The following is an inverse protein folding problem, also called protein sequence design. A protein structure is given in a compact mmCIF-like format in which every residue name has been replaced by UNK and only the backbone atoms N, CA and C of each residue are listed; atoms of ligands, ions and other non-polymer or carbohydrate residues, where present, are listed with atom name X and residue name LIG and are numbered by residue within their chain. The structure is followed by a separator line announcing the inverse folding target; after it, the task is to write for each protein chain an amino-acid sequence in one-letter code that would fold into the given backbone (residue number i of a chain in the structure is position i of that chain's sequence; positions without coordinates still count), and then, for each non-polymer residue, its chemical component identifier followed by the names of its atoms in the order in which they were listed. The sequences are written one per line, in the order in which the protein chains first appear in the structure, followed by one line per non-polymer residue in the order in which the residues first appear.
data_IF_248554865919
#
_entry.id   IF_248554865919
#
_cell.length_a   1.000
_cell.length_b   1.000
_cell.length_c   1.000
_cell.angle_alpha   90.00
_cell.angle_beta   90.00
_cell.angle_gamma   90.00
#
_symmetry.space_group_name_H-M   'P 1'
#
loop_
_entity.id
_entity.type
_entity.pdbx_description
1 polymer ?
#
# COMPACT_ATOMS: atom_id res chain seq x y z
N UNK A 1 7.20 -34.37 0.26
CA UNK A 1 5.84 -33.67 0.32
C UNK A 1 5.84 -32.25 0.60
N UNK A 2 5.30 -31.63 0.44
CA UNK A 2 5.22 -29.64 0.23
C UNK A 2 4.58 -29.22 1.63
N UNK A 3 5.33 -28.76 2.27
CA UNK A 3 4.31 -28.35 3.83
C UNK A 3 4.56 -26.88 3.79
N UNK A 4 3.58 -26.03 4.37
CA UNK A 4 3.96 -24.40 4.62
C UNK A 4 4.75 -24.74 6.01
N UNK A 5 5.75 -23.55 6.18
CA UNK A 5 6.48 -23.17 7.33
C UNK A 5 6.29 -21.57 7.50
N UNK A 6 6.70 -21.12 8.34
CA UNK A 6 6.37 -19.65 8.88
C UNK A 6 8.10 -19.43 9.69
N UNK A 7 8.75 -17.98 8.91
CA UNK A 7 10.24 -17.75 8.66
C UNK A 7 9.96 -16.25 8.79
N UNK A 8 11.09 -15.10 9.47
CA UNK A 8 11.25 -14.38 9.09
C UNK A 8 11.74 -14.05 7.62
N UNK A 9 11.02 -12.72 6.87
CA UNK A 9 11.88 -12.53 5.94
C UNK A 9 13.03 -12.20 6.16
N UNK A 10 14.06 -12.74 4.91
CA UNK A 10 15.18 -12.49 4.94
C UNK A 10 15.94 -12.11 3.84
N UNK A 11 17.09 -11.66 3.80
CA UNK A 11 17.80 -11.74 2.04
C UNK A 11 17.73 -12.75 1.19
N UNK A 12 18.10 -14.11 1.67
CA UNK A 12 17.62 -15.24 0.76
C UNK A 12 16.43 -14.88 0.25
N UNK A 13 15.47 -14.62 1.10
CA UNK A 13 13.63 -14.77 0.29
C UNK A 13 13.97 -13.54 -0.94
N UNK A 14 14.35 -13.13 -1.05
CA UNK A 14 14.28 -11.67 -1.99
C UNK A 14 14.70 -12.05 -3.57
N UNK A 15 15.64 -13.41 -3.58
CA UNK A 15 15.55 -13.93 -5.06
C UNK A 15 14.69 -14.71 -5.25
N UNK A 16 13.92 -15.44 -4.20
CA UNK A 16 12.50 -16.13 -4.49
C UNK A 16 11.88 -15.43 -4.83
N UNK A 17 11.16 -14.33 -4.08
CA UNK A 17 10.34 -13.04 -4.99
C UNK A 17 10.06 -12.47 -6.28
N UNK A 18 11.71 -12.04 -6.75
CA UNK A 18 11.72 -11.79 -8.01
C UNK A 18 11.64 -13.02 -9.13
N UNK A 19 11.99 -14.41 -8.39
CA UNK A 19 11.76 -15.60 -9.69
C UNK A 19 10.47 -15.78 -9.56
N UNK A 20 9.82 -15.86 -8.33
CA UNK A 20 8.37 -16.19 -8.23
C UNK A 20 7.47 -14.75 -8.95
N UNK A 21 7.41 -13.39 -8.80
CA UNK A 21 7.31 -12.65 -9.94
C UNK A 21 7.60 -12.60 -11.62
N UNK A 22 8.86 -13.00 -11.76
CA UNK A 22 8.91 -13.32 -13.03
C UNK A 22 9.64 -11.48 -13.79
N UNK A 23 9.82 -10.63 -12.32
CA UNK A 23 10.49 -9.16 -13.29
C UNK A 23 11.02 -8.76 -11.89
N UNK A 24 12.00 -7.66 -12.33
CA UNK A 24 12.39 -6.95 -11.07
C UNK A 24 11.46 -6.03 -10.49
N UNK A 25 11.30 -6.13 -9.12
CA UNK A 25 10.66 -5.90 -8.36
C UNK A 25 11.36 -4.52 -7.35
N UNK A 26 12.34 -3.77 -8.29
CA UNK A 26 12.79 -2.24 -7.50
C UNK A 26 14.76 -2.78 -6.92
N UNK A 27 14.55 -4.09 -7.17
CA UNK A 27 16.35 -4.47 -6.81
C UNK A 27 16.16 -4.69 -5.13
N UNK A 28 16.76 -5.35 -4.89
CA UNK A 28 17.79 -5.69 -3.52
C UNK A 28 17.68 -4.77 -2.63
N UNK A 29 17.64 -3.31 -2.91
CA UNK A 29 17.99 -2.19 -2.02
C UNK A 29 16.32 -2.28 -1.77
N UNK A 30 15.72 -2.07 -2.95
CA UNK A 30 14.27 -1.94 -2.41
C UNK A 30 13.53 -2.99 -1.41
N UNK A 31 13.30 -4.19 -1.82
CA UNK A 31 12.89 -5.27 -1.41
C UNK A 31 14.01 -5.08 0.34
N UNK A 32 15.09 -4.85 0.69
CA UNK A 32 15.61 -3.98 2.06
C UNK A 32 14.89 -3.42 2.96
N UNK A 33 14.66 -2.47 1.64
CA UNK A 33 13.69 -1.20 2.49
C UNK A 33 12.55 -1.96 2.98
N UNK A 34 11.68 -2.24 2.41
CA UNK A 34 10.48 -2.89 2.41
C UNK A 34 10.55 -3.41 3.79
N UNK A 35 10.93 -4.58 3.38
CA UNK A 35 11.39 -5.58 4.46
C UNK A 35 11.90 -5.71 5.76
N UNK A 36 12.85 -4.92 5.42
CA UNK A 36 13.74 -4.92 6.80
C UNK A 36 13.94 -3.82 7.86
N UNK A 37 13.76 -2.80 6.91
CA UNK A 37 13.73 -1.67 7.84
C UNK A 37 12.37 -0.66 8.17
N UNK A 38 11.27 -1.78 8.05
CA UNK A 38 10.25 -1.30 8.32
C UNK A 38 10.19 -1.03 9.59
N UNK A 39 10.42 0.35 10.62
CA UNK A 39 10.71 0.41 11.67
C UNK A 39 8.75 0.40 12.59
N UNK A 40 7.65 -0.08 11.84
CA UNK A 40 6.46 -0.58 12.22
C UNK A 40 6.43 -1.84 12.21
N UNK A 41 7.21 -2.77 11.75
CA UNK A 41 6.87 -3.92 11.73
C UNK A 41 7.78 -4.20 13.36
N UNK A 42 7.79 -4.07 14.77
CA UNK A 42 8.10 -4.12 15.84
C UNK A 42 8.91 -5.04 15.96
N UNK A 43 8.79 -6.26 16.27
CA UNK A 43 9.51 -7.96 16.82
C UNK A 43 9.86 -8.80 15.59
N UNK A 44 10.95 -8.83 15.36
CA UNK A 44 10.91 -10.03 14.11
C UNK A 44 9.84 -10.92 13.69
N UNK A 45 9.04 -11.33 14.38
CA UNK A 45 7.78 -11.95 14.53
C UNK A 45 6.63 -11.22 13.70
N UNK A 46 6.52 -9.99 13.37
CA UNK A 46 5.47 -9.27 13.22
C UNK A 46 5.54 -9.04 11.54
N UNK A 47 6.61 -9.04 11.02
CA UNK A 47 6.82 -9.45 9.49
C UNK A 47 7.03 -10.58 9.11
N UNK A 48 6.13 -11.60 9.01
CA UNK A 48 6.29 -13.11 8.65
C UNK A 48 5.90 -13.80 7.12
N UNK A 49 7.20 -14.32 6.59
CA UNK A 49 6.80 -14.47 5.39
C UNK A 49 6.32 -15.83 5.67
N UNK A 50 5.48 -16.69 4.68
CA UNK A 50 4.76 -18.21 4.83
C UNK A 50 5.33 -18.34 3.79
N UNK A 51 5.83 -19.36 3.77
CA UNK A 51 6.82 -20.31 2.38
C UNK A 51 5.68 -21.77 2.56
N UNK A 52 5.58 -22.01 0.99
CA UNK A 52 5.63 -23.14 0.63
C UNK A 52 6.57 -23.93 0.18
N UNK A 53 7.26 -24.67 0.90
CA UNK A 53 8.47 -25.81 0.66
C UNK A 53 8.59 -27.15 -0.12
N UNK A 54 9.26 -28.05 -0.64
CA UNK A 54 9.19 -29.15 -0.61
C UNK A 54 10.73 -29.40 -0.57
N UNK A 55 11.00 -30.25 0.29
CA UNK A 55 12.72 -30.38 1.23
C UNK A 55 12.94 -29.05 1.06
N UNK A 56 14.13 -28.66 0.05
CA UNK A 56 14.78 -27.60 0.39
C UNK A 56 14.19 -26.74 -0.59
N UNK A 57 13.63 -26.93 -1.46
CA UNK A 57 13.17 -25.97 -2.39
C UNK A 57 11.65 -25.13 -2.24
N UNK A 58 12.26 -23.60 -1.98
CA UNK A 58 10.78 -23.18 -2.02
C UNK A 58 10.17 -22.66 -2.93
N UNK A 59 8.55 -23.21 -3.26
CA UNK A 59 7.30 -23.21 -4.00
C UNK A 59 6.67 -22.16 -4.12
N UNK A 60 6.79 -21.23 -3.11
CA UNK A 60 5.93 -20.29 -3.14
C UNK A 60 6.29 -19.13 -1.78
N UNK A 61 5.75 -18.07 -1.51
CA UNK A 61 5.63 -16.89 -0.26
C UNK A 61 4.56 -15.71 -0.33
N UNK A 62 4.25 -15.56 0.82
CA UNK A 62 3.32 -15.08 1.24
C UNK A 62 3.55 -14.13 2.34
N UNK A 63 3.65 -12.72 1.99
CA UNK A 63 3.65 -11.67 3.57
C UNK A 63 2.92 -11.42 4.73
N UNK A 64 3.23 -11.39 5.43
CA UNK A 64 1.86 -11.27 6.66
C UNK A 64 2.43 -9.88 7.57
N UNK A 65 2.03 -8.67 7.34
CA UNK A 65 2.89 -7.98 8.27
C UNK A 65 1.66 -7.27 9.12
N UNK A 66 1.65 -6.97 10.10
CA UNK A 66 0.72 -6.50 11.67
C UNK A 66 1.38 -4.93 11.76
N UNK A 67 0.61 -4.34 11.77
CA UNK A 67 0.11 -2.76 11.74
C UNK A 67 -0.69 -1.99 12.54
N UNK A 68 -0.43 -1.55 13.27
CA UNK A 68 -2.00 0.08 14.02
C UNK A 68 -2.35 0.66 12.68
N UNK A 69 -3.05 0.81 12.64
CA UNK A 69 -4.32 1.71 11.67
C UNK A 69 -5.30 2.29 12.00
N UNK A 70 -5.33 3.33 11.32
CA UNK A 70 -6.18 4.15 12.03
C UNK A 70 -7.14 5.00 10.41
N UNK A 71 -8.09 4.68 10.98
CA UNK A 71 -9.18 6.31 10.35
C UNK A 71 -10.21 7.18 11.16
N UNK A 72 -10.01 8.05 10.79
CA UNK A 72 -10.37 9.03 11.62
C UNK A 72 -10.04 9.34 12.99
N UNK A 73 -10.72 8.91 14.41
CA UNK A 73 -10.58 8.62 15.63
C UNK A 73 -10.56 6.87 16.21
N UNK A 74 -10.92 5.94 14.92
CA UNK A 74 -10.61 4.37 15.13
C UNK A 74 -9.49 3.94 15.22
N UNK A 75 -8.62 3.24 15.95
CA UNK A 75 -7.51 2.38 15.86
C UNK A 75 -8.25 1.05 15.91
N UNK A 76 -7.26 0.28 15.18
CA UNK A 76 -7.36 -0.90 15.60
C UNK A 76 -6.01 -1.51 14.49
N UNK A 77 -5.62 -2.91 14.80
CA UNK A 77 -4.76 -3.62 14.35
C UNK A 77 -5.05 -4.19 12.91
N UNK A 78 -4.27 -4.26 11.78
CA UNK A 78 -4.59 -4.71 10.78
C UNK A 78 -3.17 -5.81 10.58
N UNK A 79 -3.62 -7.09 9.96
CA UNK A 79 -2.35 -8.13 8.91
C UNK A 79 -2.80 -7.36 7.23
N UNK A 80 -1.79 -6.87 7.25
CA UNK A 80 -1.50 -6.25 5.67
C UNK A 80 -1.07 -7.80 5.15
N UNK A 81 -1.45 -8.38 4.11
CA UNK A 81 -1.15 -9.29 3.01
C UNK A 81 -0.86 -9.30 1.90
N UNK A 82 0.44 -9.21 1.35
CA UNK A 82 1.17 -8.77 0.26
C UNK A 82 2.28 -9.97 -0.17
N UNK A 83 3.03 -9.46 -1.29
CA UNK A 83 4.04 -10.29 -1.94
C UNK A 83 3.84 -11.93 -2.00
N UNK A 84 2.56 -12.17 -2.63
CA UNK A 84 2.02 -13.32 -2.91
C UNK A 84 2.44 -14.02 -4.27
N UNK A 85 3.41 -14.55 -4.39
CA UNK A 85 4.19 -15.97 -5.57
C UNK A 85 4.00 -16.55 -5.46
N UNK A 86 3.62 -17.56 -6.42
CA UNK A 86 3.44 -18.99 -6.64
C UNK A 86 3.62 -19.82 -7.62
N UNK A 87 4.73 -20.52 -7.61
CA UNK A 87 5.42 -21.49 -8.64
C UNK A 87 4.60 -22.05 -9.50
N UNK A 88 4.84 -21.69 -10.73
CA UNK A 88 3.64 -21.99 -11.69
C UNK A 88 3.43 -23.61 -11.47
N UNK A 89 4.39 -24.85 -11.20
CA UNK A 89 3.78 -26.10 -11.62
C UNK A 89 2.92 -26.13 -10.14
N UNK A 90 3.01 -25.69 -9.24
CA UNK A 90 2.10 -25.91 -7.70
C UNK A 90 0.85 -24.92 -7.36
N UNK A 91 0.59 -23.98 -8.75
CA UNK A 91 0.13 -22.83 -8.93
C UNK A 91 -1.59 -23.68 -8.53
N UNK A 92 -1.94 -23.51 -7.52
CA UNK A 92 -3.55 -23.98 -7.33
C UNK A 92 -4.74 -23.67 -6.38
N UNK A 93 -5.65 -23.25 -6.89
CA UNK A 93 -6.91 -22.49 -5.51
C UNK A 93 -6.78 -23.62 -4.49
N UNK A 94 -6.65 -24.41 -4.11
CA UNK A 94 -5.92 -25.32 -2.92
C UNK A 94 -4.99 -24.56 -2.46
N UNK A 95 -3.41 -24.25 -3.07
CA UNK A 95 -2.79 -23.82 -2.50
C UNK A 95 -2.55 -22.45 -1.90
N UNK A 96 -3.28 -21.44 -2.92
CA UNK A 96 -3.47 -20.42 -2.83
C UNK A 96 -5.02 -19.92 -1.51
N UNK A 97 -5.87 -20.74 -1.58
CA UNK A 97 -6.54 -20.52 -0.20
C UNK A 97 -5.38 -21.14 0.91
N UNK A 98 -4.71 -22.24 0.99
CA UNK A 98 -3.73 -22.35 1.86
C UNK A 98 -3.13 -21.06 2.86
N UNK A 99 -2.91 -20.44 1.79
CA UNK A 99 -1.72 -19.50 1.80
C UNK A 99 -2.47 -18.71 2.61
N UNK A 100 -3.51 -17.97 2.66
CA UNK A 100 -4.65 -17.16 3.51
C UNK A 100 -4.62 -17.82 4.89
N UNK A 101 -5.38 -19.24 4.61
CA UNK A 101 -5.36 -19.39 6.14
C UNK A 101 -3.93 -19.70 6.95
N UNK A 102 -2.87 -19.99 6.68
CA UNK A 102 -1.75 -19.40 7.12
C UNK A 102 -1.44 -18.16 7.54
N UNK A 103 -2.06 -17.06 6.72
CA UNK A 103 -1.70 -16.36 7.50
C UNK A 103 -2.52 -15.34 7.96
N UNK A 104 -3.76 -16.15 8.31
CA UNK A 104 -4.72 -15.64 8.99
C UNK A 104 -4.28 -15.21 11.11
N UNK A 105 -4.49 -13.79 11.60
CA UNK A 105 -4.12 -14.26 12.91
C UNK A 105 -5.15 -13.87 13.69
N UNK A 106 -5.36 -13.97 14.83
CA UNK A 106 -5.81 -13.68 16.12
C UNK A 106 -6.16 -12.28 16.82
N UNK A 107 -5.19 -11.51 16.74
CA UNK A 107 -5.22 -10.37 17.14
C UNK A 107 -5.29 -9.80 16.60
N UNK A 108 -5.78 -9.60 15.32
CA UNK A 108 -5.99 -8.19 14.45
C UNK A 108 -7.80 -8.26 14.29
N UNK A 109 -8.14 -6.85 14.10
CA UNK A 109 -9.78 -6.72 13.59
C UNK A 109 -9.98 -6.83 12.25
N UNK A 110 -8.86 -6.64 11.27
CA UNK A 110 -8.84 -7.04 9.80
C UNK A 110 -7.76 -7.35 9.32
N UNK A 111 -8.11 -8.32 8.30
CA UNK A 111 -7.31 -8.16 7.02
C UNK A 111 -7.06 -7.67 5.59
N UNK A 112 -6.24 -7.17 5.32
CA UNK A 112 -5.69 -5.91 4.23
C UNK A 112 -5.31 -6.32 3.07
N UNK A 113 -5.26 -6.83 1.82
CA UNK A 113 -4.66 -6.64 0.85
C UNK A 113 -4.75 -5.94 -0.54
N UNK A 114 -3.97 -5.59 -1.25
CA UNK A 114 -4.30 -4.67 -2.80
C UNK A 114 -4.07 -5.49 -3.57
N UNK A 115 -4.91 -5.59 -4.99
CA UNK A 115 -4.94 -5.97 -6.18
C UNK A 115 -5.12 -5.38 -7.25
N UNK A 116 -4.73 -6.37 -8.56
CA UNK A 116 -5.76 -6.06 -9.54
C UNK A 116 -7.46 -6.61 -9.70
N UNK A 117 -8.23 -5.65 -10.50
CA UNK A 117 -9.74 -6.40 -10.30
C UNK A 117 -9.41 -7.64 -10.73
N UNK A 118 -8.84 -8.54 -11.32
CA UNK A 118 -8.90 -9.89 -11.19
C UNK A 118 -8.86 -11.07 -10.29
N UNK A 119 -7.47 -10.57 -9.52
CA UNK A 119 -7.06 -10.98 -8.35
C UNK A 119 -7.71 -10.68 -7.22
N UNK A 120 -8.30 -9.82 -6.99
CA UNK A 120 -9.12 -8.86 -5.94
C UNK A 120 -10.49 -9.76 -5.87
N UNK A 121 -11.14 -10.29 -6.76
CA UNK A 121 -12.16 -11.35 -7.02
C UNK A 121 -12.03 -12.21 -6.20
N UNK A 122 -10.79 -12.93 -6.61
CA UNK A 122 -10.28 -14.50 -6.81
C UNK A 122 -10.20 -14.46 -4.97
N UNK A 123 -9.75 -13.60 -4.06
CA UNK A 123 -9.07 -12.86 -2.95
C UNK A 123 -10.63 -13.08 -1.73
N UNK A 124 -10.91 -12.22 -2.52
CA UNK A 124 -12.67 -11.91 -2.11
C UNK A 124 -13.24 -13.18 -1.48
N UNK A 125 -13.52 -13.73 -2.60
CA UNK A 125 -14.43 -15.27 -2.51
C UNK A 125 -13.48 -16.24 -1.41
N UNK A 126 -12.20 -15.87 -1.43
CA UNK A 126 -11.20 -16.99 -0.26
C UNK A 126 -12.06 -16.28 0.79
N UNK A 127 -11.80 -15.26 1.31
CA UNK A 127 -11.74 -14.54 2.35
C UNK A 127 -13.27 -14.85 2.79
N UNK A 128 -14.38 -14.78 2.29
CA UNK A 128 -15.76 -14.91 2.32
C UNK A 128 -15.84 -16.60 2.96
N UNK A 129 -15.23 -16.90 2.25
CA UNK A 129 -15.95 -19.02 2.11
C UNK A 129 -14.86 -19.26 3.39
N UNK A 130 -13.37 -18.87 3.96
CA UNK A 130 -12.78 -19.65 4.97
C UNK A 130 -11.99 -18.53 6.03
N UNK A 131 -12.30 -17.02 5.87
CA UNK A 131 -11.67 -16.38 6.57
C UNK A 131 -12.66 -15.26 7.43
N UNK A 132 -13.53 -14.48 6.82
CA UNK A 132 -14.49 -13.55 7.03
C UNK A 132 -15.45 -13.41 6.21
N UNK A 133 -16.83 -13.27 6.47
CA UNK A 133 -17.99 -12.84 5.62
C UNK A 133 -18.50 -11.31 5.47
N UNK A 134 -17.80 -10.58 6.08
CA UNK A 134 -17.76 -9.26 6.27
C UNK A 134 -16.36 -8.50 5.67
N UNK A 135 -16.99 -8.23 4.15
CA UNK A 135 -15.66 -8.57 3.19
C UNK A 135 -16.24 -6.80 2.77
N UNK A 136 -15.11 -5.76 2.36
CA UNK A 136 -15.52 -4.83 1.46
C UNK A 136 -14.19 -4.59 0.74
N UNK A 137 -14.48 -3.96 -0.57
CA UNK A 137 -13.81 -3.62 -1.97
C UNK A 137 -13.53 -1.87 -1.77
N UNK A 138 -12.66 -1.69 -1.73
CA UNK A 138 -12.37 0.02 -2.24
C UNK A 138 -11.20 -0.01 -3.31
N UNK A 139 -12.28 0.93 -4.32
CA UNK A 139 -11.36 1.04 -5.73
C UNK A 139 -10.77 2.17 -5.94
N UNK A 140 -9.35 1.97 -6.54
CA UNK A 140 -8.49 3.01 -6.53
C UNK A 140 -7.69 3.18 -7.93
N UNK A 141 -7.30 4.16 -8.41
CA UNK A 141 -6.96 4.59 -9.59
C UNK A 141 -5.19 5.14 -9.36
N UNK A 142 -4.63 4.05 -9.78
CA UNK A 142 -2.51 4.82 -9.87
C UNK A 142 -2.59 5.57 -11.26
N UNK A 143 -2.57 6.69 -11.37
CA UNK A 143 -2.04 7.67 -12.40
C UNK A 143 -0.77 7.88 -12.82
N UNK A 144 -0.20 7.59 -13.46
CA UNK A 144 1.01 9.24 -13.73
C UNK A 144 0.46 9.95 -15.47
N UNK A 145 0.89 10.85 -14.41
CA UNK A 145 -0.28 12.28 -15.41
C UNK A 145 1.31 13.62 -15.78
N UNK A 146 0.94 14.12 -16.93
CA UNK A 146 1.39 15.47 -17.25
C UNK A 146 0.44 16.47 -16.65
N UNK A 147 1.01 17.00 -15.35
CA UNK A 147 -0.24 17.77 -14.75
C UNK A 147 0.38 19.56 -15.06
N UNK A 148 -0.50 19.31 -16.35
CA UNK A 148 -0.27 21.17 -17.12
C UNK A 148 -1.52 21.74 -16.64
N UNK A 149 -2.63 21.41 -16.49
CA UNK A 149 -3.63 22.30 -15.91
C UNK A 149 -4.17 22.36 -14.07
N UNK A 150 -2.71 21.85 -13.43
CA UNK A 150 -2.70 21.65 -11.96
C UNK A 150 -2.20 23.47 -11.88
N UNK A 151 -2.89 23.74 -11.25
CA UNK A 151 -2.13 24.86 -10.17
C UNK A 151 -1.62 25.02 -9.08
N UNK A 152 -0.55 25.13 -8.17
CA UNK A 152 0.08 25.19 -7.17
C UNK A 152 0.18 26.17 -6.81
N UNK A 153 -1.06 26.51 -5.68
CA UNK A 153 -1.12 28.18 -4.45
C UNK A 153 0.64 27.84 -4.05
N UNK A 154 0.78 29.43 -3.31
CA UNK A 154 1.97 29.45 -2.65
C UNK A 154 1.87 28.16 -1.73
N UNK A 155 2.81 27.63 -1.41
CA UNK A 155 3.36 26.51 -0.40
C UNK A 155 4.77 26.87 0.14
N UNK A 156 5.13 26.30 1.04
CA UNK A 156 6.59 26.23 1.68
C UNK A 156 6.36 24.83 2.18
N UNK A 157 8.05 24.79 1.78
CA UNK A 157 8.96 23.64 2.07
C UNK A 157 10.06 23.72 3.33
N UNK A 158 9.50 23.05 4.16
CA UNK A 158 9.79 22.18 5.46
C UNK A 158 8.77 21.82 6.47
N UNK A 159 9.62 21.32 7.41
CA UNK A 159 8.80 20.29 8.54
C UNK A 159 8.68 19.51 8.56
N UNK A 160 8.41 18.34 9.31
CA UNK A 160 7.56 17.57 9.44
C UNK A 160 6.24 17.34 9.39
N UNK A 161 5.58 16.74 7.72
CA UNK A 161 4.55 16.59 8.34
C UNK A 161 3.19 16.08 9.05
N UNK A 162 2.42 16.70 9.88
CA UNK A 162 1.63 16.90 11.06
C UNK A 162 0.57 15.52 10.74
N UNK A 163 0.61 14.40 11.11
CA UNK A 163 -0.33 14.12 11.01
C UNK A 163 -1.76 14.32 11.51
N UNK A 164 -2.80 14.74 10.55
CA UNK A 164 -3.91 15.52 10.80
C UNK A 164 -4.89 13.83 10.81
N UNK A 165 -5.75 14.03 11.26
CA UNK A 165 -7.10 12.95 11.51
C UNK A 165 -8.00 13.71 10.57
N UNK A 166 -7.82 13.13 9.34
CA UNK A 166 -8.57 13.69 8.26
C UNK A 166 -9.85 13.01 7.82
N UNK A 167 -10.74 12.99 7.80
CA UNK A 167 -12.17 12.14 7.80
C UNK A 167 -11.82 11.21 6.23
N UNK A 168 -12.15 9.98 6.32
CA UNK A 168 -11.53 8.96 5.28
C UNK A 168 -10.16 8.75 4.86
N UNK A 169 -9.27 9.00 5.55
CA UNK A 169 -8.14 8.81 5.10
C UNK A 169 -7.83 7.56 6.21
N UNK A 170 -7.66 6.80 5.92
CA UNK A 170 -7.10 5.11 6.65
C UNK A 170 -5.75 4.73 5.95
N UNK A 171 -4.93 4.65 7.14
CA UNK A 171 -3.64 4.38 7.23
C UNK A 171 -3.24 3.77 8.38
N UNK A 172 -1.89 4.03 8.10
CA UNK A 172 -0.75 3.28 9.18
C UNK A 172 -0.46 4.80 10.29
N UNK A 173 -0.38 4.37 11.58
CA UNK A 173 -0.01 5.79 12.38
C UNK A 173 1.23 5.60 12.10
N UNK A 174 1.66 7.22 11.47
CA UNK A 174 2.86 7.66 11.21
C UNK A 174 3.59 8.99 12.57
N UNK A 175 4.31 8.21 13.14
CA UNK A 175 5.39 8.84 13.74
C UNK A 175 6.77 9.36 13.09
N UNK A 176 7.77 9.97 13.89
CA UNK A 176 8.68 10.59 13.37
C UNK A 176 9.79 9.51 12.51
N UNK A 177 9.49 8.23 12.66
CA UNK A 177 10.24 6.72 12.60
C UNK A 177 9.64 6.34 11.17
N UNK A 178 8.14 6.90 11.34
CA UNK A 178 7.86 6.51 9.31
C UNK A 178 8.20 7.26 8.64
N UNK A 179 8.43 8.88 9.37
CA UNK A 179 9.19 9.81 8.13
C UNK A 179 10.34 9.35 7.61
N UNK A 180 11.19 9.30 8.78
CA UNK A 180 12.94 8.44 9.11
C UNK A 180 12.86 7.74 7.67
N UNK A 181 11.76 6.60 7.76
CA UNK A 181 11.83 5.16 7.08
C UNK A 181 11.81 5.45 5.77
N UNK A 182 10.73 6.71 5.47
CA UNK A 182 10.14 6.97 4.13
C UNK A 182 11.48 8.20 3.39
N UNK A 183 12.43 8.56 4.16
CA UNK A 183 13.38 9.33 3.34
C UNK A 183 14.52 8.33 3.82
N UNK A 184 14.77 7.40 3.68
CA UNK A 184 15.50 6.17 3.24
C UNK A 184 14.92 5.49 2.17
N UNK A 185 13.95 5.67 1.70
CA UNK A 185 13.49 5.31 0.45
C UNK A 185 14.11 5.42 -0.57
N UNK A 186 14.81 4.02 -1.33
CA UNK A 186 15.76 3.71 -2.22
C UNK A 186 15.15 4.34 -3.75
N UNK A 187 14.00 4.24 -3.99
CA UNK A 187 13.48 4.60 -5.51
C UNK A 187 13.52 6.46 -5.61
N UNK A 188 13.61 7.34 -4.23
CA UNK A 188 13.37 8.69 -4.39
C UNK A 188 14.68 9.46 -4.03
N UNK A 189 15.33 10.05 -4.58
CA UNK A 189 16.65 11.24 -4.54
C UNK A 189 16.06 11.99 -3.37
N UNK A 190 14.97 12.38 -3.61
CA UNK A 190 14.70 13.50 -2.67
C UNK A 190 13.09 13.49 -1.78
N UNK A 191 12.95 13.49 -1.04
CA UNK A 191 11.43 13.61 -0.42
C UNK A 191 11.29 15.07 0.23
N UNK A 192 9.28 15.77 -0.63
CA UNK A 192 10.07 16.84 -0.12
C UNK A 192 8.36 16.76 0.96
N UNK A 193 8.34 17.43 1.94
CA UNK A 193 7.54 17.98 2.92
C UNK A 193 6.21 19.55 2.85
N UNK A 194 5.34 19.48 2.17
CA UNK A 194 5.17 21.06 1.67
C UNK A 194 3.74 21.18 2.52
N UNK A 195 3.65 22.33 3.03
CA UNK A 195 2.59 22.74 3.67
C UNK A 195 1.78 23.25 2.99
N UNK A 196 0.60 24.18 3.14
CA UNK A 196 -0.13 25.40 2.83
C UNK A 196 -1.70 25.25 3.85
N UNK A 197 -1.03 26.25 5.22
CA UNK A 197 -1.87 26.20 6.25
C UNK A 197 -2.19 24.79 7.10
N UNK A 198 -3.35 24.02 7.27
CA UNK A 198 -3.39 22.86 7.58
C UNK A 198 -3.88 21.71 6.69
N UNK A 199 -2.94 22.09 5.54
CA UNK A 199 -2.67 21.55 4.49
C UNK A 199 -1.66 20.27 4.30
N UNK A 200 -0.64 19.19 4.27
CA UNK A 200 -0.03 18.63 4.06
C UNK A 200 0.10 17.97 2.79
N UNK A 201 1.28 17.65 1.96
CA UNK A 201 1.74 16.65 1.27
C UNK A 201 2.87 16.23 1.39
N UNK A 202 2.97 14.71 1.48
CA UNK A 202 4.76 14.07 1.08
C UNK A 202 4.79 13.56 -0.36
N UNK A 203 5.69 14.07 -0.58
CA UNK A 203 6.35 14.03 -2.31
C UNK A 203 7.38 13.52 -2.42
N UNK A 204 7.58 12.30 -3.26
CA UNK A 204 9.20 11.43 -3.81
C UNK A 204 9.69 12.12 -4.49
N UNK A 205 10.59 12.39 -5.13
CA UNK A 205 11.10 12.64 -6.35
C UNK A 205 11.94 11.46 -6.63
N UNK A 206 11.74 10.77 -7.93
CA UNK A 206 13.01 10.49 -8.68
C UNK A 206 13.34 10.75 -9.87
N UNK A 207 14.15 10.13 -10.51
CA UNK A 207 14.57 10.53 -11.93
C UNK A 207 13.50 10.44 -12.81
N UNK A 208 12.47 9.36 -12.74
CA UNK A 208 10.76 9.31 -13.57
C UNK A 208 10.55 10.28 -13.09
N UNK A 209 9.74 10.64 -12.19
CA UNK A 209 8.41 11.69 -11.88
C UNK A 209 8.60 12.02 -10.73
N UNK A 210 7.37 12.87 -9.81
CA UNK A 210 7.16 13.26 -9.25
C UNK A 210 6.45 12.17 -7.99
N UNK A 211 5.80 12.06 -7.24
CA UNK A 211 5.42 10.85 -6.68
C UNK A 211 4.24 11.29 -5.27
N UNK A 212 3.47 11.16 -5.19
CA UNK A 212 2.73 11.46 -3.90
C UNK A 212 2.48 10.71 -3.32
N UNK A 213 3.10 10.90 -1.90
CA UNK A 213 3.34 9.64 -1.26
C UNK A 213 2.19 9.41 0.09
N UNK A 214 1.88 11.04 0.79
CA UNK A 214 1.29 11.55 1.55
C UNK A 214 0.15 12.38 1.52
N UNK A 215 -1.09 12.30 2.05
CA UNK A 215 -1.90 13.92 1.97
C UNK A 215 -2.89 13.87 3.08
N UNK A 216 -2.76 15.03 3.53
CA UNK A 216 -3.50 15.43 4.85
C UNK A 216 -4.80 15.52 4.59
N UNK A 217 -5.86 15.56 3.94
CA UNK A 217 -6.74 15.24 3.21
C UNK A 217 -7.24 14.76 2.00
N UNK A 218 -7.98 13.88 1.78
CA UNK A 218 -8.50 13.18 0.50
C UNK A 218 -9.82 13.61 -0.26
N UNK A 219 -9.65 14.95 0.16
CA UNK A 219 -10.32 15.90 -0.95
C UNK A 219 -10.12 16.39 -2.83
N UNK A 220 -10.96 16.70 -3.09
CA UNK A 220 -10.68 16.86 -4.67
C UNK A 220 -9.41 18.06 -4.74
N UNK A 221 -9.96 18.92 -3.97
CA UNK A 221 -9.25 20.39 -4.14
C UNK A 221 -7.91 19.89 -3.30
N UNK A 222 -7.48 19.19 -2.37
CA UNK A 222 -6.50 18.56 -1.95
C UNK A 222 -5.15 17.99 -2.54
N UNK A 223 -6.07 17.09 -3.66
CA UNK A 223 -5.50 15.77 -4.69
C UNK A 223 -4.86 17.03 -5.89
N UNK A 224 -5.77 17.92 -5.79
CA UNK A 224 -5.04 19.01 -7.57
C UNK A 224 -4.44 19.56 -7.06
N UNK A 225 -4.42 20.67 -5.59
CA UNK A 225 -3.24 21.39 -5.33
C UNK A 225 -1.89 20.58 -5.58
N UNK A 226 -2.09 19.16 -3.94
CA UNK A 226 -0.96 18.27 -4.15
C UNK A 226 -0.25 17.83 -5.70
N UNK A 227 -0.77 17.56 -6.85
CA UNK A 227 -0.63 17.68 -7.65
C UNK A 227 0.08 18.39 -8.76
N UNK A 228 -0.80 19.84 -8.83
CA UNK A 228 -0.26 20.96 -8.68
C UNK A 228 1.51 21.72 -8.30
N UNK A 229 1.38 20.95 -7.22
CA UNK A 229 2.73 21.12 -6.29
C UNK A 229 3.92 20.04 -7.20
N UNK A 230 3.26 18.85 -7.82
CA UNK A 230 4.56 17.79 -8.16
C UNK A 230 5.16 18.46 -9.39
N UNK A 231 3.52 19.43 -10.21
CA UNK A 231 4.12 19.91 -11.58
C UNK A 231 5.20 20.72 -11.37
N UNK A 232 5.73 21.34 -10.30
CA UNK A 232 7.17 22.39 -9.68
C UNK A 232 8.51 21.50 -9.44
N UNK A 233 7.98 20.26 -9.07
CA UNK A 233 8.76 19.67 -8.67
C UNK A 233 9.95 18.63 -9.88
N UNK A 234 8.50 18.70 -10.95
CA UNK A 234 8.93 17.06 -11.76
C UNK A 234 7.82 17.14 -13.20
N UNK A 235 8.52 17.09 -14.17
CA UNK A 235 7.66 16.68 -15.49
C UNK A 235 6.29 16.41 -15.65
N UNK A 236 6.32 15.04 -14.50
CA UNK A 236 5.48 13.65 -14.56
C UNK A 236 5.31 14.08 -13.19
N UNK A 237 3.95 13.60 -12.88
CA UNK A 237 3.62 12.94 -11.38
C UNK A 237 2.91 11.67 -11.51
N UNK A 238 2.86 11.22 -10.15
CA UNK A 238 2.15 9.75 -10.26
C UNK A 238 1.14 9.93 -9.08
N UNK A 239 0.05 9.04 -8.81
CA UNK A 239 -0.65 9.79 -7.84
C UNK A 239 -1.78 8.30 -7.93
N UNK A 240 -2.15 7.75 -6.40
CA UNK A 240 -2.83 6.69 -6.22
C UNK A 240 -4.51 7.84 -5.77
N UNK A 241 -5.30 7.33 -6.37
CA UNK A 241 -6.91 8.42 -5.62
C UNK A 241 -7.69 7.20 -5.97
N UNK A 242 -8.82 7.62 -4.60
CA UNK A 242 -10.04 6.77 -4.91
C UNK A 242 -11.20 7.05 -7.03
N UNK A 243 -11.61 5.69 -7.11
CA UNK A 243 -11.81 6.27 -8.26
C UNK A 243 -12.82 6.89 -8.62
N UNK A 244 -13.84 7.68 -7.53
CA UNK A 244 -14.84 8.76 -7.36
C UNK A 244 -14.05 10.00 -8.03
N UNK A 245 -12.42 10.33 -7.89
CA UNK A 245 -12.15 10.91 -8.03
C UNK A 245 -11.40 11.27 -9.87
N UNK A 246 -11.35 10.14 -10.42
CA UNK A 246 -10.82 9.72 -11.70
C UNK A 246 -11.02 10.63 -12.94
N UNK A 247 -12.32 11.16 -12.88
CA UNK A 247 -12.74 11.93 -14.08
C UNK A 247 -12.57 13.04 -14.27
N UNK A 248 -13.05 13.83 -12.54
CA UNK A 248 -12.34 15.30 -12.32
C UNK A 248 -10.69 15.73 -12.54
N UNK A 249 -9.62 14.47 -12.02
CA UNK A 249 -8.53 14.61 -12.13
C UNK A 249 -7.90 14.97 -13.09
N UNK A 250 -8.46 13.60 -14.14
CA UNK A 250 -8.09 13.25 -15.53
C UNK A 250 -8.42 14.64 -16.53
N UNK A 251 -9.78 15.37 -15.81
CA UNK A 251 -9.77 16.71 -17.13
C UNK A 251 -8.66 17.96 -16.82
N UNK A 252 -8.32 17.74 -15.56
CA UNK A 252 -7.13 18.61 -15.09
C UNK A 252 -5.76 18.28 -16.10
N UNK A 253 -5.46 16.83 -16.24
CA UNK A 253 -4.16 16.40 -16.61
C UNK A 253 -4.61 17.32 -18.17
N UNK A 254 -2.69 17.57 -18.76
CA UNK A 254 -2.49 17.39 -20.21
C UNK A 254 -2.92 15.88 -20.76
N UNK A 255 -2.06 15.17 -19.85
CA UNK A 255 -2.19 14.01 -20.45
C UNK A 255 -1.86 12.87 -19.47
N UNK A 256 -2.92 11.51 -19.18
CA UNK A 256 -2.59 10.21 -18.80
C UNK A 256 -1.58 9.81 -19.43
N UNK A 257 -0.53 9.75 -18.99
CA UNK A 257 0.58 8.77 -19.40
C UNK A 257 0.41 6.90 -19.33
N UNK A 258 -0.23 7.37 -18.18
CA UNK A 258 -0.34 5.50 -17.44
C UNK A 258 -1.39 5.95 -16.66
N UNK A 259 -2.14 4.73 -16.72
CA UNK A 259 -3.34 4.24 -15.62
C UNK A 259 -3.35 2.47 -15.27
N UNK A 260 -2.95 2.62 -13.96
CA UNK A 260 -3.80 1.02 -13.32
C UNK A 260 -4.67 0.86 -11.84
N UNK A 261 -5.65 -0.06 -12.79
CA UNK A 261 -6.76 0.05 -11.60
C UNK A 261 -5.82 -0.74 -9.98
N UNK A 262 -6.54 -0.32 -9.20
CA UNK A 262 -5.66 -1.17 -7.81
C UNK A 262 -7.20 -1.55 -6.44
N UNK A 263 -7.48 -2.49 -6.20
CA UNK A 263 -8.22 -2.66 -5.59
C UNK A 263 -7.88 -2.81 -3.82
N UNK A 264 -7.86 -2.00 -3.19
CA UNK A 264 -7.79 -2.97 -1.46
C UNK A 264 -9.36 -3.77 -0.93
N UNK A 265 -8.55 -4.72 -0.66
CA UNK A 265 -9.79 -5.61 -0.09
C UNK A 265 -9.72 -5.57 1.37
N UNK A 266 -10.52 -5.63 2.52
CA UNK A 266 -10.08 -5.36 3.63
C UNK A 266 -11.31 -6.58 4.09
N UNK A 267 -11.16 -7.50 4.71
CA UNK A 267 -12.02 -8.67 5.47
C UNK A 267 -11.88 -8.23 7.03
N UNK A 268 -13.30 -7.90 7.30
CA UNK A 268 -13.27 -7.47 8.95
C UNK A 268 -13.30 -8.42 9.77
N UNK A 269 -12.70 -9.01 11.03
CA UNK A 269 -12.95 -9.92 12.03
C UNK A 269 -14.24 -9.19 13.48
N UNK A 270 -13.95 -7.84 13.39
CA UNK A 270 -15.02 -7.01 14.38
C UNK A 270 -16.39 -6.52 13.27
N UNK A 271 -17.53 -6.99 13.64
CA UNK A 271 -18.43 -5.97 13.03
C UNK A 271 -18.60 -4.54 13.34
N UNK A 272 -18.71 -4.10 14.75
CA UNK A 272 -18.31 -2.97 15.22
C UNK A 272 -17.23 -1.95 13.77
N UNK A 273 -16.06 -2.54 13.76
CA UNK A 273 -15.19 -1.74 12.84
C UNK A 273 -15.48 -1.92 11.43
N UNK A 274 -16.74 -3.14 10.86
CA UNK A 274 -16.94 -2.75 9.70
C UNK A 274 -18.27 -2.09 9.46
N UNK A 275 -19.18 -1.25 10.73
CA UNK A 275 -19.94 -0.49 10.44
C UNK A 275 -19.63 0.85 10.51
N UNK A 276 -18.62 1.03 11.51
CA UNK A 276 -17.83 2.71 11.53
C UNK A 276 -17.40 2.60 10.28
N UNK A 277 -16.65 1.96 9.13
CA UNK A 277 -16.06 2.38 7.58
C UNK A 277 -16.57 2.77 7.13
N UNK A 278 -16.66 4.59 6.66
CA UNK A 278 -16.42 4.80 5.34
C UNK A 278 -17.13 3.86 4.02
N UNK A 279 -18.15 4.30 3.05
CA UNK A 279 -18.26 3.65 2.13
C UNK A 279 -17.02 4.12 0.94
N UNK A 280 -16.20 4.89 1.64
CA UNK A 280 -15.09 5.65 0.35
C UNK A 280 -13.90 6.03 1.24
N UNK A 281 -12.98 5.48 1.18
CA UNK A 281 -11.73 5.69 1.93
C UNK A 281 -10.55 6.33 0.96
N UNK A 282 -9.31 7.06 1.50
CA UNK A 282 -8.51 7.10 1.04
C UNK A 282 -7.07 6.45 1.80
N UNK A 283 -6.14 5.89 0.81
CA UNK A 283 -5.07 5.03 1.27
C UNK A 283 -3.97 5.73 0.72
N UNK A 284 -3.07 6.12 1.51
CA UNK A 284 -2.01 6.47 1.08
C UNK A 284 -0.44 5.58 0.43
N UNK A 285 0.30 6.00 -0.83
CA UNK A 285 0.97 5.81 -1.06
C UNK A 285 2.05 4.68 -0.22
N UNK A 286 2.39 5.39 1.18
CA UNK A 286 2.81 4.84 1.89
C UNK A 286 2.52 3.85 2.83
N UNK A 287 1.34 3.33 2.92
CA UNK A 287 0.56 2.29 3.56
C UNK A 287 0.46 1.24 2.63
N UNK A 288 0.78 1.57 1.37
CA UNK A 288 0.36 0.06 0.06
C UNK A 288 1.86 -0.30 0.01
N UNK A 289 2.09 -1.31 0.30
CA UNK A 289 3.34 -2.26 0.39
C UNK A 289 3.07 -3.72 -0.45
#
# INVERSE_FOLDING_TARGET
MAVFVREAVSHNHFKLLQELYGRDLGGERFLHWKHLLDPHCGAPMEKTGIFYKDQERYLGMFVSSFYPFKINKLYFNVNMLGDLGIHRQVKSSTVLKDFFLQAKRSDVAADICFSDDRKIRVYEKIFRKYLTTNTQIYPFVELTLKPDKFMAFRFTEGGQARQASFINNLGREKDHRAFEYIEKHPLYHKIHYINKGNLYAVIGCSSECAELLDISNPSRECFSWAIGVCRHLHSRCKVMIPTGFYKSICAQAAEVIAEKRINMLIGYYSEKISELMPKEVWVCRMDRR
#
